data_IF_106245139263
#
_entry.id   IF_106245139263
#
_cell.length_a   1.000
_cell.length_b   1.000
_cell.length_c   1.000
_cell.angle_alpha   90.00
_cell.angle_beta   90.00
_cell.angle_gamma   90.00
#
_symmetry.space_group_name_H-M   'P 1'
#
loop_
_entity.id
_entity.type
_entity.pdbx_description
1 polymer ?
#
# COMPACT_ATOMS: atom_id res chain seq x y z
N UNK A 1 10.19 -2.09 -0.89
CA UNK A 1 9.25 -0.86 -1.08
C UNK A 1 8.21 -1.22 0.15
N UNK A 2 7.75 0.52 0.41
CA UNK A 2 6.84 0.24 1.84
C UNK A 2 5.92 1.09 0.61
N UNK A 3 4.19 0.64 0.32
CA UNK A 3 3.42 1.60 0.42
C UNK A 3 2.50 2.26 1.60
N UNK A 4 2.85 3.72 1.74
CA UNK A 4 2.33 4.09 2.98
C UNK A 4 0.62 4.33 2.57
N UNK A 5 0.25 4.01 1.96
CA UNK A 5 -1.26 4.65 1.17
C UNK A 5 -2.38 4.30 1.94
N UNK A 6 -2.43 3.32 2.78
CA UNK A 6 -3.41 2.22 2.90
C UNK A 6 -3.27 1.15 4.00
N UNK A 7 -2.42 1.73 5.01
CA UNK A 7 -2.33 0.95 5.72
C UNK A 7 -3.43 1.25 6.96
N UNK A 8 -4.25 0.19 7.89
CA UNK A 8 -5.02 1.04 9.06
C UNK A 8 -4.13 1.51 9.53
N UNK A 9 -3.39 1.13 10.25
CA UNK A 9 -1.89 1.49 11.49
C UNK A 9 -1.84 3.21 10.74
N UNK A 10 -1.39 2.72 9.63
CA UNK A 10 -0.94 4.31 8.97
C UNK A 10 -2.03 5.29 9.00
N UNK A 11 -2.96 5.16 9.12
CA UNK A 11 -4.15 6.01 9.19
C UNK A 11 -3.96 6.48 10.60
N UNK A 12 -4.26 5.55 11.39
CA UNK A 12 -3.79 5.83 12.61
C UNK A 12 -3.05 6.69 13.16
N UNK A 13 -1.84 6.17 12.64
CA UNK A 13 -0.82 6.98 13.42
C UNK A 13 -1.16 8.84 12.48
N UNK A 14 -2.12 8.70 11.63
CA UNK A 14 -2.60 10.16 11.15
C UNK A 14 -3.74 10.83 12.20
N UNK A 15 -4.62 9.61 12.72
CA UNK A 15 -5.63 9.81 13.43
C UNK A 15 -5.00 10.15 14.92
N UNK A 16 -4.24 9.82 15.27
CA UNK A 16 -4.00 9.79 17.03
C UNK A 16 -3.44 11.31 16.94
N UNK A 17 -2.82 12.26 16.37
CA UNK A 17 -1.82 12.98 16.36
C UNK A 17 -1.57 13.93 15.49
N UNK A 18 -2.51 14.21 14.23
CA UNK A 18 -2.65 14.98 13.29
C UNK A 18 -3.12 16.36 13.74
N UNK A 19 -1.77 17.39 14.13
CA UNK A 19 -1.66 18.52 14.33
C UNK A 19 -1.52 19.07 12.94
N UNK A 20 -1.79 19.62 12.03
CA UNK A 20 -0.95 20.29 10.96
C UNK A 20 -0.05 21.13 11.59
N UNK A 21 1.64 20.95 10.75
CA UNK A 21 2.50 21.14 10.93
C UNK A 21 3.06 22.72 11.26
N UNK A 22 1.90 23.57 10.37
CA UNK A 22 2.00 24.82 10.28
C UNK A 22 1.00 25.42 11.52
N UNK A 23 0.08 24.92 11.96
CA UNK A 23 -0.57 24.82 13.38
C UNK A 23 0.27 24.95 14.10
N UNK A 24 0.92 23.50 14.03
CA UNK A 24 1.69 22.92 15.60
C UNK A 24 3.14 24.44 15.87
N UNK A 25 3.35 24.19 14.63
CA UNK A 25 5.15 25.44 14.64
C UNK A 25 4.29 27.12 14.82
N UNK A 26 3.51 27.35 15.14
CA UNK A 26 2.36 28.73 14.99
C UNK A 26 2.26 28.57 16.80
N UNK A 27 1.72 27.67 17.13
CA UNK A 27 0.87 27.36 18.39
C UNK A 27 1.74 27.12 19.49
N UNK A 28 3.16 26.10 19.32
CA UNK A 28 3.75 25.36 20.04
C UNK A 28 4.27 25.61 21.20
N UNK A 29 4.34 27.27 21.67
CA UNK A 29 4.30 27.73 22.99
C UNK A 29 3.56 27.47 23.89
N UNK A 30 2.12 27.01 23.35
CA UNK A 30 0.88 26.83 24.48
C UNK A 30 1.18 25.37 24.41
N UNK A 31 1.63 24.56 23.76
CA UNK A 31 1.58 22.95 24.14
C UNK A 31 2.71 22.69 24.90
N UNK A 32 3.32 23.59 25.85
CA UNK A 32 4.47 23.07 26.71
C UNK A 32 4.34 22.51 27.71
N UNK A 33 2.96 22.40 28.31
CA UNK A 33 2.25 21.76 29.69
C UNK A 33 1.09 20.13 29.56
N UNK A 34 1.03 20.27 28.11
CA UNK A 34 0.31 18.79 27.85
C UNK A 34 0.60 17.97 26.94
N UNK A 35 2.06 17.78 26.66
CA UNK A 35 2.58 16.77 25.88
C UNK A 35 2.23 15.34 26.27
N UNK A 36 1.78 14.46 26.68
CA UNK A 36 1.91 13.29 27.01
C UNK A 36 1.92 12.03 25.85
N UNK A 37 2.10 12.28 24.85
CA UNK A 37 1.65 11.53 23.50
C UNK A 37 3.02 11.92 22.63
N UNK A 38 3.14 10.76 21.83
CA UNK A 38 4.04 10.39 20.09
C UNK A 38 3.79 11.56 19.33
N UNK A 39 4.05 12.57 18.58
CA UNK A 39 3.76 13.48 17.63
C UNK A 39 4.26 12.58 16.08
N UNK A 40 3.19 12.32 15.09
CA UNK A 40 3.51 12.06 13.53
C UNK A 40 2.68 13.56 13.18
N UNK A 41 3.72 14.52 12.48
CA UNK A 41 3.22 15.33 12.03
C UNK A 41 3.83 14.84 10.36
N UNK A 42 2.95 15.36 9.52
CA UNK A 42 3.11 15.86 8.12
C UNK A 42 3.95 17.29 7.68
N UNK A 43 5.19 16.58 7.33
CA UNK A 43 6.28 17.95 6.92
C UNK A 43 6.55 17.77 5.96
N UNK A 44 7.44 19.06 5.21
CA UNK A 44 7.98 19.02 4.17
C UNK A 44 9.51 18.51 3.98
N UNK A 45 10.01 17.06 4.16
CA UNK A 45 11.17 16.57 4.88
C UNK A 45 11.61 16.25 3.65
N UNK A 46 11.44 16.74 2.52
CA UNK A 46 11.50 16.22 0.98
C UNK A 46 13.12 16.29 1.23
N UNK A 47 13.96 18.15 1.54
CA UNK A 47 15.30 18.22 1.39
C UNK A 47 15.55 18.66 2.52
N UNK A 48 16.20 17.94 3.37
CA UNK A 48 17.01 17.58 4.75
C UNK A 48 17.62 19.20 4.98
N UNK A 49 18.88 19.75 4.35
CA UNK A 49 19.10 20.59 5.14
C UNK A 49 18.27 22.14 4.24
N UNK A 50 17.58 21.77 3.65
CA UNK A 50 16.15 23.11 3.98
C UNK A 50 15.70 22.91 4.73
N UNK A 51 15.02 21.82 5.54
CA UNK A 51 14.00 21.48 6.41
C UNK A 51 14.96 22.04 7.35
N UNK A 52 16.09 21.64 8.03
CA UNK A 52 16.92 22.37 8.86
C UNK A 52 17.27 23.55 9.41
N UNK A 53 17.40 24.18 7.96
CA UNK A 53 17.35 25.65 8.25
C UNK A 53 16.53 26.38 8.05
N UNK A 54 15.53 26.11 7.46
CA UNK A 54 14.20 26.52 8.01
C UNK A 54 13.57 26.34 8.69
N UNK A 55 13.67 25.53 9.74
CA UNK A 55 13.08 24.84 10.90
C UNK A 55 14.15 24.77 11.82
N UNK A 56 15.02 25.35 11.98
CA UNK A 56 16.27 25.32 13.34
C UNK A 56 15.71 25.40 14.92
N UNK A 57 14.80 26.20 14.54
CA UNK A 57 14.30 26.96 16.14
C UNK A 57 13.06 25.56 16.46
N UNK A 58 12.13 25.22 15.76
CA UNK A 58 11.62 23.84 15.83
C UNK A 58 12.17 22.51 16.31
N UNK A 59 13.33 22.43 15.79
CA UNK A 59 14.34 21.39 15.60
C UNK A 59 14.28 21.48 17.10
N UNK A 60 15.35 22.37 17.70
CA UNK A 60 16.02 22.94 18.74
C UNK A 60 15.12 22.28 20.00
N UNK A 61 13.91 23.08 19.53
CA UNK A 61 12.60 22.77 20.81
C UNK A 61 12.14 21.15 21.15
N UNK A 62 11.82 20.59 19.68
CA UNK A 62 11.47 19.27 20.12
C UNK A 62 12.95 18.70 20.45
N UNK A 63 13.88 18.56 19.77
CA UNK A 63 14.90 18.07 20.56
C UNK A 63 15.19 18.32 22.34
N UNK A 64 15.02 19.29 22.95
CA UNK A 64 15.03 19.47 24.12
C UNK A 64 13.94 18.78 24.95
N UNK A 65 12.64 18.39 24.57
CA UNK A 65 11.81 17.71 25.34
C UNK A 65 11.66 16.01 25.17
N UNK A 66 11.41 15.81 26.38
CA UNK A 66 11.68 14.22 27.49
C UNK A 66 10.57 13.67 26.52
N UNK A 67 9.72 14.04 25.31
CA UNK A 67 8.95 12.91 25.08
C UNK A 67 9.73 12.29 23.45
N UNK A 68 8.69 11.45 23.15
CA UNK A 68 9.00 10.62 21.60
C UNK A 68 8.22 11.72 20.85
N UNK A 69 8.91 11.99 20.03
CA UNK A 69 8.27 13.05 18.85
C UNK A 69 9.16 12.27 17.44
N UNK A 70 8.30 12.27 16.49
CA UNK A 70 8.18 12.22 15.02
C UNK A 70 7.84 12.78 14.21
N UNK A 71 8.70 13.48 12.97
CA UNK A 71 8.06 14.19 12.06
C UNK A 71 8.34 13.44 10.90
N UNK A 72 7.28 13.57 10.17
CA UNK A 72 6.72 12.30 8.77
C UNK A 72 7.23 12.89 7.76
N UNK A 73 7.42 12.69 6.66
CA UNK A 73 7.46 13.34 5.03
C UNK A 73 6.23 13.10 4.47
N UNK A 74 5.43 14.30 3.53
CA UNK A 74 4.42 13.99 3.05
C UNK A 74 4.43 12.63 2.19
N UNK A 75 5.74 12.51 1.62
CA UNK A 75 5.63 11.38 0.88
C UNK A 75 6.24 9.63 2.11
N UNK A 76 5.88 9.65 2.90
CA UNK A 76 6.32 8.85 3.85
C UNK A 76 7.94 8.30 3.52
N UNK A 77 8.23 8.54 3.17
CA UNK A 77 9.67 8.69 2.25
C UNK A 77 10.93 8.71 3.46
N UNK A 78 11.04 9.32 4.68
CA UNK A 78 11.59 9.89 5.59
C UNK A 78 10.83 10.51 6.73
N UNK A 79 11.79 10.13 7.81
CA UNK A 79 11.17 10.65 9.02
C UNK A 79 12.32 11.53 9.92
N UNK A 80 11.76 12.34 10.46
CA UNK A 80 12.60 12.89 12.17
C UNK A 80 12.43 12.41 13.22
N UNK A 81 13.59 11.76 13.57
CA UNK A 81 13.11 11.78 15.47
C UNK A 81 13.63 12.64 16.15
N UNK A 82 12.81 12.75 17.21
CA UNK A 82 14.14 14.34 18.28
C UNK A 82 15.12 13.31 19.37
N UNK A 83 15.97 13.81 19.89
CA UNK A 83 16.92 13.22 20.96
C UNK A 83 16.61 12.27 21.74
N UNK A 84 15.36 12.29 22.21
CA UNK A 84 14.87 11.67 23.27
C UNK A 84 14.55 9.72 22.90
N UNK A 85 13.85 10.04 21.90
CA UNK A 85 13.51 9.09 20.84
C UNK A 85 14.84 8.24 20.09
N UNK A 86 15.57 9.23 18.90
CA UNK A 86 16.60 8.62 19.07
C UNK A 86 17.65 7.45 20.14
N UNK A 87 17.72 8.79 21.09
CA UNK A 87 18.39 7.56 22.67
C UNK A 87 17.92 6.38 22.68
N UNK A 88 16.52 6.68 22.84
CA UNK A 88 15.50 5.48 23.36
C UNK A 88 15.46 4.20 22.07
N UNK A 89 15.68 4.40 20.93
CA UNK A 89 16.40 3.67 19.93
C UNK A 89 17.27 3.24 19.71
N UNK A 90 18.84 3.47 20.73
CA UNK A 90 20.03 3.85 20.02
C UNK A 90 20.18 3.84 18.16
N UNK A 91 19.94 4.81 18.36
CA UNK A 91 20.13 5.61 16.93
C UNK A 91 21.00 6.47 16.88
N UNK A 92 22.02 6.62 15.50
CA UNK A 92 23.28 7.21 15.35
C UNK A 92 22.76 8.89 14.75
N UNK A 93 21.16 9.08 13.79
CA UNK A 93 20.80 9.85 13.50
C UNK A 93 19.29 10.39 13.36
N UNK A 94 19.27 11.59 13.62
CA UNK A 94 17.52 11.63 13.94
C UNK A 94 16.64 12.21 12.40
N UNK A 95 17.55 12.01 11.24
CA UNK A 95 17.03 11.60 10.05
C UNK A 95 16.77 10.01 9.36
N UNK A 96 15.99 9.79 9.19
CA UNK A 96 15.77 8.55 9.25
C UNK A 96 14.89 8.29 7.33
N UNK A 97 15.89 7.45 6.79
CA UNK A 97 15.45 6.67 5.33
C UNK A 97 14.36 5.12 5.57
N UNK A 98 14.26 4.80 4.65
CA UNK A 98 13.07 3.31 4.51
C UNK A 98 13.80 2.37 4.87
N UNK A 99 15.12 2.12 5.38
CA UNK A 99 15.76 1.36 6.43
C UNK A 99 15.31 1.08 7.99
N UNK A 100 15.26 1.99 8.20
CA UNK A 100 14.66 2.51 9.59
C UNK A 100 13.23 1.92 10.04
N UNK A 101 11.85 2.38 8.78
CA UNK A 101 10.67 2.31 9.62
C UNK A 101 10.11 1.07 10.24
N UNK A 102 10.68 -0.07 9.97
CA UNK A 102 10.42 -1.29 10.58
C UNK A 102 10.82 -0.62 12.55
N UNK A 103 11.64 -0.20 12.60
CA UNK A 103 12.60 0.50 13.86
C UNK A 103 10.52 1.84 14.69
N UNK A 104 10.33 1.98 13.29
CA UNK A 104 9.72 3.47 13.49
C UNK A 104 7.91 2.61 14.36
N UNK A 105 7.94 1.75 13.28
CA UNK A 105 6.91 0.86 13.21
C UNK A 105 6.28 0.09 14.76
N UNK A 106 7.63 -0.65 15.10
CA UNK A 106 7.58 -1.42 16.23
C UNK A 106 7.93 -0.10 17.42
N UNK A 107 7.89 0.82 17.49
CA UNK A 107 8.17 1.56 18.68
C UNK A 107 6.29 2.23 18.68
N UNK A 108 5.81 2.20 17.43
CA UNK A 108 4.10 2.95 17.19
C UNK A 108 3.53 1.77 17.77
N UNK A 109 3.94 0.41 17.75
CA UNK A 109 3.06 -0.56 17.68
C UNK A 109 3.02 -1.08 19.02
N UNK A 110 3.88 -0.40 19.98
CA UNK A 110 4.20 -1.24 21.05
C UNK A 110 3.57 0.04 22.31
N UNK A 111 3.23 1.28 21.67
CA UNK A 111 2.83 2.37 22.18
C UNK A 111 1.05 2.12 22.43
N UNK A 112 0.99 2.15 20.86
CA UNK A 112 -0.90 1.51 20.87
C UNK A 112 -1.83 0.11 20.77
N UNK A 113 -0.72 -0.70 21.66
CA UNK A 113 -1.15 -1.82 22.13
C UNK A 113 -1.13 -1.91 23.56
N UNK A 114 -0.42 -0.96 24.13
CA UNK A 114 -1.01 -0.13 25.25
C UNK A 114 -2.12 0.03 25.69
N UNK A 115 -3.01 0.55 24.94
CA UNK A 115 -4.35 0.97 25.02
C UNK A 115 -5.10 0.92 23.78
N UNK A 116 -4.94 -0.42 23.05
CA UNK A 116 -5.66 -1.23 21.90
C UNK A 116 -7.08 -0.71 21.50
N UNK A 117 -7.89 -0.82 22.69
CA UNK A 117 -8.87 -0.61 22.72
C UNK A 117 -9.63 0.89 21.91
N UNK A 118 -8.82 1.88 23.06
CA UNK A 118 -8.74 3.13 22.08
C UNK A 118 -8.52 3.69 20.73
N UNK A 119 -7.37 2.67 20.10
CA UNK A 119 -6.85 3.21 19.15
C UNK A 119 -7.61 2.60 18.07
N UNK A 120 -8.15 1.12 18.25
CA UNK A 120 -9.22 0.36 17.10
C UNK A 120 -10.86 1.22 17.36
N UNK A 121 -11.09 1.92 18.48
CA UNK A 121 -12.15 2.74 17.97
C UNK A 121 -12.04 3.92 17.16
N UNK A 122 -10.48 4.51 17.19
CA UNK A 122 -10.69 5.47 16.51
C UNK A 122 -10.63 5.06 15.19
N UNK A 123 -9.47 4.18 14.82
CA UNK A 123 -9.76 3.74 13.60
C UNK A 123 -11.18 3.00 12.89
N UNK A 124 -12.00 2.13 14.15
CA UNK A 124 -13.16 1.73 13.60
C UNK A 124 -14.07 2.90 13.61
N UNK A 125 -14.23 4.52 14.29
CA UNK A 125 -14.99 5.52 14.38
C UNK A 125 -14.64 6.11 12.43
N UNK A 126 -13.26 6.11 12.07
CA UNK A 126 -12.74 6.86 11.29
C UNK A 126 -13.45 5.90 9.89
N UNK A 127 -13.58 4.63 9.39
CA UNK A 127 -13.86 3.65 8.37
C UNK A 127 -14.76 4.01 8.82
N UNK A 128 -16.00 3.20 9.73
CA UNK A 128 -17.12 3.60 9.86
C UNK A 128 -17.82 4.93 9.35
N UNK A 129 -17.70 5.63 9.55
CA UNK A 129 -17.86 7.58 9.16
C UNK A 129 -17.81 7.34 7.37
N UNK A 130 -17.36 6.77 6.70
CA UNK A 130 -17.47 6.41 5.54
C UNK A 130 -18.32 5.22 4.71
N UNK A 131 -18.66 4.47 5.66
CA UNK A 131 -19.50 3.73 6.03
C UNK A 131 -18.77 2.14 5.58
N UNK A 132 -17.51 2.22 5.88
CA UNK A 132 -16.46 1.53 5.61
C UNK A 132 -16.23 0.32 6.81
N UNK A 133 -17.09 -1.22 6.39
CA UNK A 133 -17.27 -2.23 7.80
C UNK A 133 -15.94 -3.05 7.64
N UNK A 134 -15.50 -3.31 6.22
CA UNK A 134 -14.42 -3.74 5.83
C UNK A 134 -12.85 -3.30 5.39
N UNK A 135 -11.72 -3.57 5.76
CA UNK A 135 -10.87 -3.32 5.43
C UNK A 135 -9.67 -4.05 4.73
N UNK A 136 -8.74 -4.04 4.03
CA UNK A 136 -7.48 -4.90 3.97
C UNK A 136 -6.33 -4.01 4.06
N UNK A 137 -5.23 -4.60 5.10
CA UNK A 137 -4.06 -3.76 5.66
C UNK A 137 -3.15 -4.72 4.17
N UNK A 138 -2.69 -4.22 3.08
CA UNK A 138 -2.05 -4.58 2.11
C UNK A 138 -0.81 -4.31 2.51
N UNK A 139 -0.07 -5.43 2.96
CA UNK A 139 1.61 -5.27 3.51
C UNK A 139 1.87 -5.63 5.05
N UNK A 140 0.77 -6.43 5.79
CA UNK A 140 1.01 -6.56 7.35
C UNK A 140 2.61 -7.04 7.84
N UNK A 141 3.20 -6.34 8.19
CA UNK A 141 4.22 -6.78 9.06
C UNK A 141 4.18 -7.46 10.35
N UNK A 142 4.82 -8.00 10.74
CA UNK A 142 4.89 -8.78 12.32
C UNK A 142 4.20 -7.93 13.07
N UNK A 143 4.57 -6.95 13.17
CA UNK A 143 4.35 -6.00 14.22
C UNK A 143 2.79 -5.87 14.18
N UNK A 144 2.50 -4.82 12.72
CA UNK A 144 1.37 -5.17 12.65
C UNK A 144 0.42 -5.94 13.25
N UNK A 145 0.67 -7.03 12.73
CA UNK A 145 -0.16 -8.44 12.73
C UNK A 145 -0.47 -8.50 14.12
N UNK A 146 0.54 -8.58 15.24
CA UNK A 146 1.00 -8.39 16.63
C UNK A 146 -0.70 -7.60 17.49
N UNK A 147 -0.58 -6.82 16.74
CA UNK A 147 -1.87 -5.41 16.89
C UNK A 147 -3.18 -5.92 16.48
N UNK A 148 -3.19 -6.26 15.29
CA UNK A 148 -4.74 -6.97 15.02
C UNK A 148 -4.80 -8.52 15.68
N UNK A 149 -4.24 -8.80 15.68
CA UNK A 149 -4.48 -10.23 17.05
C UNK A 149 -5.00 -10.20 18.02
N UNK A 150 -4.33 -8.99 18.65
CA UNK A 150 -4.91 -8.52 20.06
C UNK A 150 -6.43 -7.80 20.30
N UNK A 151 -6.53 -7.02 18.25
CA UNK A 151 -7.84 -6.46 18.92
C UNK A 151 -8.71 -7.60 18.45
N UNK A 152 -8.70 -8.75 17.57
CA UNK A 152 -9.57 -10.09 16.97
C UNK A 152 -9.53 -10.84 18.10
N UNK A 153 -8.86 -10.74 19.34
CA UNK A 153 -9.00 -11.53 20.39
C UNK A 153 -9.62 -11.27 21.54
N UNK A 154 -9.37 -9.53 21.74
CA UNK A 154 -10.19 -9.05 22.94
C UNK A 154 -11.33 -7.87 22.84
N UNK A 155 -11.76 -7.68 21.66
CA UNK A 155 -12.80 -7.13 21.20
C UNK A 155 -13.81 -7.57 20.61
N UNK A 156 -15.10 -7.50 21.40
CA UNK A 156 -16.17 -8.37 20.92
C UNK A 156 -16.98 -7.57 20.42
N UNK A 157 -17.64 -7.73 19.36
CA UNK A 157 -18.72 -7.09 18.28
C UNK A 157 -17.98 -5.69 17.74
N UNK A 158 -17.20 -6.09 17.41
CA UNK A 158 -16.43 -4.95 16.03
C UNK A 158 -17.23 -4.36 15.12
N UNK A 159 -17.30 -3.22 14.70
CA UNK A 159 -18.00 -3.01 13.22
C UNK A 159 -16.77 -2.81 12.25
N UNK A 160 -15.93 -2.54 12.20
CA UNK A 160 -14.58 -2.82 11.74
C UNK A 160 -13.62 -4.11 11.43
N UNK A 161 -14.03 -5.12 10.08
CA UNK A 161 -12.93 -5.90 9.92
C UNK A 161 -11.92 -5.81 9.21
N UNK A 162 -10.69 -6.32 10.37
CA UNK A 162 -9.29 -5.65 9.19
C UNK A 162 -8.94 -7.09 8.87
N UNK A 163 -8.95 -7.05 7.42
CA UNK A 163 -8.73 -8.32 6.88
C UNK A 163 -6.43 -8.00 6.57
N UNK A 164 -5.69 -9.37 6.28
CA UNK A 164 -4.36 -8.80 5.92
C UNK A 164 -3.95 -9.56 4.89
N UNK A 165 -2.84 -9.01 4.38
CA UNK A 165 -2.32 -9.54 3.00
C UNK A 165 -1.07 -9.28 3.66
N UNK A 166 -0.20 -10.65 4.06
CA UNK A 166 1.14 -10.54 4.98
C UNK A 166 2.63 -9.75 4.14
N UNK A 167 3.37 -9.55 4.76
CA UNK A 167 4.93 -9.61 4.41
C UNK A 167 5.28 -10.89 4.21
N UNK A 168 5.44 -11.10 2.77
CA UNK A 168 6.43 -12.71 2.78
C UNK A 168 7.31 -12.97 3.86
N UNK A 169 8.37 -12.17 3.97
CA UNK A 169 9.36 -12.29 5.26
C UNK A 169 8.61 -13.04 6.08
N UNK A 170 7.25 -13.30 6.66
CA UNK A 170 6.80 -13.95 7.61
C UNK A 170 6.65 -15.13 7.84
N UNK A 171 7.21 -16.03 6.39
CA UNK A 171 7.23 -17.01 6.24
C UNK A 171 8.32 -17.71 6.93
N UNK A 172 9.57 -16.93 6.92
CA UNK A 172 11.01 -17.04 6.86
C UNK A 172 11.03 -17.19 8.48
N UNK A 173 10.24 -15.67 9.23
CA UNK A 173 10.67 -15.50 10.73
C UNK A 173 9.91 -16.28 11.50
N UNK A 174 8.82 -17.46 11.56
CA UNK A 174 8.00 -17.95 12.50
C UNK A 174 8.50 -19.18 11.94
N UNK A 175 8.11 -20.20 13.04
CA UNK A 175 8.05 -22.01 13.05
C UNK A 175 6.74 -22.32 12.52
N UNK A 176 6.28 -23.74 12.12
CA UNK A 176 5.28 -23.97 11.41
C UNK A 176 4.14 -23.93 12.59
N UNK A 177 4.25 -23.97 13.66
CA UNK A 177 3.07 -23.96 14.88
C UNK A 177 2.27 -22.47 14.56
N UNK A 178 3.32 -22.02 14.44
CA UNK A 178 2.82 -20.57 14.63
C UNK A 178 2.48 -19.92 13.25
N UNK A 179 2.79 -20.20 12.23
CA UNK A 179 2.37 -20.66 11.09
C UNK A 179 1.23 -20.96 10.50
N UNK A 180 0.91 -21.91 11.43
CA UNK A 180 -0.02 -22.65 11.41
C UNK A 180 -1.53 -21.61 12.14
N UNK A 181 -1.00 -21.13 13.22
CA UNK A 181 -2.35 -20.04 13.62
C UNK A 181 -2.55 -18.87 12.76
N UNK A 182 -1.54 -18.27 12.50
CA UNK A 182 -1.63 -17.41 11.84
C UNK A 182 -2.35 -17.31 10.49
N UNK A 183 -2.23 -18.71 9.69
CA UNK A 183 -2.54 -18.92 7.98
C UNK A 183 -4.03 -19.12 8.06
N UNK A 184 -4.39 -20.15 9.26
CA UNK A 184 -5.56 -20.16 9.84
C UNK A 184 -6.72 -19.29 9.82
N UNK A 185 -6.13 -18.30 10.49
CA UNK A 185 -7.15 -17.07 10.89
C UNK A 185 -7.52 -16.32 9.73
N UNK A 186 -9.40 -15.87 10.21
CA UNK A 186 -10.50 -16.02 9.29
C UNK A 186 -9.55 -14.81 8.73
N UNK A 187 -8.83 -14.11 9.07
CA UNK A 187 -8.58 -12.26 8.79
C UNK A 187 -7.86 -12.38 7.77
N UNK A 188 -6.28 -13.52 7.66
CA UNK A 188 -5.97 -14.17 6.51
C UNK A 188 -6.47 -14.10 5.10
N UNK A 189 -5.37 -13.51 3.97
CA UNK A 189 -6.22 -13.30 2.71
C UNK A 189 -4.96 -13.61 1.83
N UNK A 190 -3.38 -13.69 2.10
CA UNK A 190 -2.58 -13.64 1.44
C UNK A 190 -1.61 -13.00 1.59
N UNK A 191 -0.42 -12.93 0.70
CA UNK A 191 0.77 -12.27 0.61
C UNK A 191 0.90 -10.95 -0.38
N UNK A 192 1.62 -9.83 -0.21
CA UNK A 192 1.48 -8.84 -0.61
C UNK A 192 3.46 -8.44 -1.59
N UNK A 193 3.23 -8.45 -2.40
CA UNK A 193 4.81 -8.27 -3.23
C UNK A 193 5.18 -6.46 -3.82
N UNK A 194 5.95 -6.45 -3.81
CA UNK A 194 6.42 -4.91 -4.76
C UNK A 194 7.19 -5.42 -6.14
N UNK A 195 6.38 -4.87 -7.02
CA UNK A 195 7.11 -5.61 -8.48
C UNK A 195 7.97 -3.78 -9.20
N UNK A 196 7.13 -3.13 -8.83
CA UNK A 196 7.33 -1.40 -9.18
C UNK A 196 7.58 -0.59 -8.07
N UNK A 197 7.83 0.61 -8.24
CA UNK A 197 7.95 1.80 -7.40
C UNK A 197 6.32 3.18 -7.91
N UNK A 198 6.33 4.15 -7.63
CA UNK A 198 5.14 5.12 -7.75
C UNK A 198 5.40 6.11 -8.80
N UNK A 199 4.30 6.90 -9.26
CA UNK A 199 4.47 7.85 -10.69
C UNK A 199 5.28 8.88 -9.47
N UNK A 200 5.01 9.06 -8.33
CA UNK A 200 5.28 10.48 -7.80
C UNK A 200 6.70 10.14 -7.36
N UNK A 201 7.60 9.19 -7.22
CA UNK A 201 9.24 8.74 -7.23
C UNK A 201 9.35 8.43 -8.38
N UNK A 202 8.76 8.63 -9.61
CA UNK A 202 9.20 8.29 -11.15
C UNK A 202 10.06 7.04 -10.84
N UNK A 203 9.48 6.10 -9.87
CA UNK A 203 10.48 4.98 -10.29
C UNK A 203 8.88 3.75 -10.43
N UNK A 204 7.96 3.82 -11.09
CA UNK A 204 7.36 2.56 -11.49
C UNK A 204 7.56 2.28 -13.08
N UNK A 205 7.68 0.81 -13.13
CA UNK A 205 8.25 0.27 -14.33
C UNK A 205 7.28 0.50 -15.85
N UNK A 206 7.26 1.68 -16.21
CA UNK A 206 6.99 2.05 -18.21
C UNK A 206 7.57 1.20 -19.27
N UNK A 207 6.84 1.01 -20.13
CA UNK A 207 7.60 0.49 -21.44
C UNK A 207 8.31 2.13 -22.06
N UNK A 208 7.53 3.17 -21.94
CA UNK A 208 8.07 4.39 -22.36
C UNK A 208 8.56 5.41 -21.65
N UNK A 209 10.01 4.98 -20.86
CA UNK A 209 10.18 5.88 -19.47
C UNK A 209 11.11 6.63 -20.47
N UNK A 210 11.82 6.53 -21.35
CA UNK A 210 12.47 7.82 -21.85
C UNK A 210 12.03 9.26 -22.13
N UNK A 211 10.42 8.91 -22.42
CA UNK A 211 10.00 10.70 -22.67
C UNK A 211 9.25 11.17 -21.51
N UNK A 212 9.56 10.22 -19.93
CA UNK A 212 9.35 10.90 -18.85
C UNK A 212 10.14 10.83 -18.00
N UNK A 213 11.59 10.79 -18.13
CA UNK A 213 12.17 11.29 -16.98
C UNK A 213 11.97 10.40 -15.82
N UNK A 214 11.45 9.07 -16.11
CA UNK A 214 11.67 7.53 -15.28
C UNK A 214 13.06 7.10 -14.89
N UNK A 215 13.44 6.63 -13.82
CA UNK A 215 14.13 5.73 -13.23
C UNK A 215 13.18 4.40 -13.01
N UNK A 216 13.12 3.92 -13.18
CA UNK A 216 12.47 2.34 -13.39
C UNK A 216 13.23 1.09 -12.41
N UNK A 217 12.75 0.76 -11.20
CA UNK A 217 13.19 0.19 -10.48
C UNK A 217 12.23 -1.10 -10.36
N UNK A 218 13.21 -2.73 -10.42
CA UNK A 218 12.67 -3.78 -9.81
C UNK A 218 12.75 -3.59 -9.03
N UNK A 219 11.54 -4.22 -7.70
CA UNK A 219 11.72 -4.21 -6.65
C UNK A 219 11.59 -5.61 -6.40
N UNK A 220 11.22 -6.58 -7.13
CA UNK A 220 10.83 -7.92 -6.68
C UNK A 220 12.37 -8.84 -6.86
N UNK A 221 13.38 -9.26 -6.11
CA UNK A 221 13.85 -9.85 -6.12
C UNK A 221 13.51 -11.76 -6.65
N UNK A 222 13.40 -12.09 -7.48
CA UNK A 222 13.18 -13.43 -8.28
C UNK A 222 13.31 -14.93 -7.56
N UNK A 223 15.04 -14.62 -7.22
CA UNK A 223 15.15 -15.72 -6.19
C UNK A 223 14.69 -15.85 -5.01
N UNK A 224 14.25 -14.79 -3.96
CA UNK A 224 13.50 -14.55 -2.93
C UNK A 224 12.44 -15.13 -3.30
N UNK A 225 11.38 -14.58 -4.16
CA UNK A 225 9.70 -15.16 -4.64
C UNK A 225 10.18 -16.96 -4.85
N UNK A 226 10.65 -17.05 -5.45
CA UNK A 226 10.93 -18.49 -5.74
C UNK A 226 11.02 -19.25 -4.83
N UNK A 227 11.98 -18.82 -3.91
CA UNK A 227 12.53 -19.71 -2.40
C UNK A 227 11.29 -19.44 -1.60
N UNK A 228 10.26 -18.78 -1.46
CA UNK A 228 8.69 -17.93 -0.93
C UNK A 228 8.07 -19.12 -1.41
N UNK A 229 7.75 -19.19 -2.88
CA UNK A 229 6.93 -20.28 -3.50
C UNK A 229 7.15 -21.47 -2.37
N UNK A 230 8.29 -21.91 -2.94
CA UNK A 230 9.15 -23.11 -2.54
C UNK A 230 8.38 -23.65 -1.06
N UNK A 231 9.11 -23.12 -0.14
CA UNK A 231 8.59 -22.73 1.30
C UNK A 231 7.21 -22.89 1.68
N UNK A 232 6.59 -22.15 0.98
CA UNK A 232 4.94 -21.64 0.95
C UNK A 232 4.17 -22.99 0.30
N UNK A 233 5.02 -23.89 -0.39
CA UNK A 233 4.06 -25.39 -0.58
C UNK A 233 4.41 -26.53 0.40
N UNK A 234 5.49 -26.27 0.69
CA UNK A 234 6.06 -27.29 2.06
C UNK A 234 4.92 -26.98 2.96
N UNK A 235 4.46 -25.41 3.36
CA UNK A 235 3.96 -25.31 4.62
C UNK A 235 2.14 -25.67 4.05
N UNK A 236 1.92 -25.16 2.87
CA UNK A 236 0.50 -26.15 2.83
C UNK A 236 0.50 -27.34 2.81
N UNK A 237 1.46 -28.29 2.74
CA UNK A 237 1.11 -29.75 2.55
C UNK A 237 0.94 -30.13 3.85
N UNK A 238 1.31 -29.33 5.01
CA UNK A 238 1.05 -29.69 6.06
C UNK A 238 0.17 -28.44 6.96
N UNK A 239 -0.90 -27.54 6.57
CA UNK A 239 -1.60 -26.95 6.77
C UNK A 239 -3.22 -26.75 5.72
N UNK A 240 -4.25 -27.26 5.88
CA UNK A 240 -5.11 -26.86 4.82
C UNK A 240 -5.78 -25.44 4.87
N UNK A 241 -5.26 -24.66 3.73
CA UNK A 241 -5.79 -23.56 3.58
C UNK A 241 -7.28 -23.53 2.76
N UNK A 242 -8.34 -23.18 2.45
CA UNK A 242 -8.79 -23.33 1.28
C UNK A 242 -8.66 -22.48 0.20
N UNK A 243 -8.24 -21.17 0.37
CA UNK A 243 -7.92 -19.98 -0.50
C UNK A 243 -6.57 -18.77 -0.06
N UNK A 244 -6.12 -18.63 -1.07
CA UNK A 244 -4.95 -17.93 -0.21
C UNK A 244 -4.39 -16.66 -1.73
N UNK A 245 -4.29 -15.70 -1.57
CA UNK A 245 -3.84 -14.60 -2.53
C UNK A 245 -2.45 -14.35 -2.61
N UNK A 246 -2.25 -13.76 -3.57
CA UNK A 246 -0.98 -13.31 -4.05
C UNK A 246 -0.97 -11.53 -4.56
N UNK A 247 -0.81 -10.90 -3.98
CA UNK A 247 -1.15 -9.43 -4.52
C UNK A 247 0.07 -8.87 -4.75
N UNK A 248 0.05 -8.63 -5.65
CA UNK A 248 1.44 -8.00 -6.46
C UNK A 248 1.01 -6.12 -6.77
N UNK A 249 2.26 -5.66 -6.16
CA UNK A 249 1.64 -3.77 -6.36
C UNK A 249 2.79 -3.38 -7.55
N UNK A 250 1.89 -3.28 -8.81
CA UNK A 250 2.28 -2.88 -10.19
C UNK A 250 1.27 -1.19 -10.42
N UNK A 251 2.21 -0.51 -10.79
CA UNK A 251 1.53 0.45 -11.73
C UNK A 251 2.05 0.74 -12.85
N UNK A 252 3.24 0.51 -13.03
CA UNK A 252 3.48 0.40 -14.68
C UNK A 252 3.36 -0.82 -15.42
N UNK A 253 3.10 -0.67 -16.66
CA UNK A 253 2.32 -1.92 -17.60
C UNK A 253 3.58 -2.52 -17.45
N UNK A 254 5.26 -2.38 -17.68
CA UNK A 254 6.01 -3.05 -18.25
C UNK A 254 5.90 -4.04 -16.60
N UNK A 255 5.87 -3.32 -15.24
CA UNK A 255 5.72 -4.12 -14.27
C UNK A 255 4.31 -5.49 -14.28
N UNK A 256 3.01 -4.94 -14.77
CA UNK A 256 2.09 -6.08 -15.01
C UNK A 256 2.43 -7.24 -15.96
N UNK A 257 3.20 -7.03 -16.99
CA UNK A 257 3.46 -7.50 -18.40
C UNK A 257 4.88 -8.48 -17.29
N UNK A 258 5.52 -7.90 -16.79
CA UNK A 258 6.27 -8.97 -15.54
C UNK A 258 5.89 -10.03 -14.79
N UNK A 259 4.85 -9.40 -14.27
CA UNK A 259 4.27 -10.38 -13.21
C UNK A 259 3.42 -11.66 -14.33
N UNK A 260 2.89 -11.16 -15.19
CA UNK A 260 1.91 -11.87 -15.91
C UNK A 260 2.73 -13.47 -16.77
N UNK A 261 4.21 -12.69 -16.98
CA UNK A 261 5.57 -13.93 -17.74
C UNK A 261 5.83 -14.83 -16.67
N UNK A 262 6.48 -14.11 -15.34
CA UNK A 262 7.61 -14.47 -14.87
C UNK A 262 7.02 -15.61 -13.52
N UNK A 263 6.02 -14.66 -12.78
CA UNK A 263 5.34 -14.96 -11.30
C UNK A 263 4.71 -16.78 -11.70
N UNK A 264 3.84 -17.00 -12.79
CA UNK A 264 2.94 -18.13 -12.94
C UNK A 264 4.47 -18.87 -13.37
N UNK A 265 4.31 -19.70 -12.27
CA UNK A 265 5.49 -20.78 -12.70
C UNK A 265 4.86 -21.87 -11.81
N UNK A 266 5.75 -22.89 -12.20
CA UNK A 266 5.71 -24.29 -11.56
C UNK A 266 5.51 -24.68 -10.51
N UNK A 267 5.80 -23.47 -9.43
CA UNK A 267 5.26 -23.51 -7.92
C UNK A 267 3.68 -23.12 -7.91
N UNK A 268 3.44 -22.58 -8.21
CA UNK A 268 1.95 -21.83 -8.54
C UNK A 268 1.06 -22.58 -9.03
N UNK A 269 1.16 -23.74 -9.92
CA UNK A 269 0.66 -24.75 -10.26
C UNK A 269 0.59 -25.69 -8.80
N UNK A 270 1.91 -26.06 -8.61
CA UNK A 270 1.97 -27.27 -7.41
C UNK A 270 0.62 -26.81 -6.36
N UNK A 271 1.00 -25.17 -5.80
CA UNK A 271 0.09 -24.42 -4.94
C UNK A 271 -1.41 -24.47 -5.09
N UNK A 272 -1.45 -24.38 -7.05
CA UNK A 272 -3.16 -24.94 -6.89
C UNK A 272 -3.76 -25.89 -6.69
N UNK A 273 -3.24 -26.78 -6.72
CA UNK A 273 -3.63 -28.40 -6.53
C UNK A 273 -4.10 -28.55 -4.67
N UNK A 274 -3.25 -27.77 -4.13
CA UNK A 274 -3.40 -27.70 -2.32
C UNK A 274 -4.58 -26.31 -2.04
N UNK A 275 -4.95 -25.63 -2.51
CA UNK A 275 -5.50 -24.02 -2.38
C UNK A 275 -5.71 -23.48 -3.46
N UNK A 276 -6.92 -22.90 -3.31
CA UNK A 276 -7.58 -21.95 -4.14
C UNK A 276 -6.67 -20.87 -3.95
N UNK A 277 -6.28 -20.15 -5.60
CA UNK A 277 -4.91 -19.40 -6.03
C UNK A 277 -5.92 -17.98 -6.52
N UNK A 278 -5.56 -16.86 -5.91
CA UNK A 278 -6.11 -15.44 -6.48
C UNK A 278 -5.06 -14.73 -6.67
N UNK A 279 -4.34 -14.57 -7.87
CA UNK A 279 -3.53 -13.84 -8.39
C UNK A 279 -4.30 -12.47 -8.66
N UNK A 280 -3.46 -11.49 -7.94
CA UNK A 280 -4.52 -10.02 -8.05
C UNK A 280 -2.93 -9.01 -8.38
N UNK A 281 -2.94 -8.21 -9.36
CA UNK A 281 -2.41 -7.39 -9.34
C UNK A 281 -2.94 -6.08 -9.02
N UNK A 282 -2.40 -5.34 -7.89
CA UNK A 282 -2.99 -4.11 -7.60
C UNK A 282 -2.11 -2.86 -8.26
N UNK A 283 -3.39 -1.67 -7.82
CA UNK A 283 -3.12 -0.33 -9.13
C UNK A 283 -3.35 -1.00 -10.22
N UNK A 284 -2.56 -1.05 -10.93
CA UNK A 284 -2.79 -1.87 -12.36
C UNK A 284 -3.41 -0.60 -13.64
N UNK A 285 -2.59 0.13 -13.13
CA UNK A 285 -2.67 1.74 -13.76
C UNK A 285 -2.22 2.12 -15.22
N UNK A 286 -1.35 1.24 -15.53
CA UNK A 286 -0.96 1.35 -16.97
C UNK A 286 -1.36 0.09 -17.59
N UNK A 287 -1.75 -0.22 -18.65
CA UNK A 287 -2.58 -1.04 -19.38
C UNK A 287 -2.18 -1.19 -20.92
N UNK A 288 -1.24 -2.07 -21.74
CA UNK A 288 -1.18 -1.97 -22.82
C UNK A 288 -1.68 -3.16 -23.77
N UNK A 289 -1.41 -3.10 -24.96
CA UNK A 289 -2.11 -4.20 -25.91
C UNK A 289 -1.65 -5.55 -25.51
N UNK A 290 -0.37 -5.35 -24.92
CA UNK A 290 0.99 -6.61 -24.74
C UNK A 290 0.05 -6.76 -23.69
N UNK A 291 0.30 -6.13 -22.13
CA UNK A 291 -1.35 -7.05 -21.37
C UNK A 291 -2.21 -7.46 -21.43
N UNK A 292 -3.18 -6.96 -22.34
CA UNK A 292 -4.30 -7.88 -22.75
C UNK A 292 -4.24 -9.03 -23.10
N UNK A 293 -2.85 -8.99 -23.96
CA UNK A 293 -2.75 -10.50 -24.55
C UNK A 293 -2.00 -11.31 -23.46
N UNK A 294 -1.09 -11.17 -22.94
CA UNK A 294 -0.81 -11.70 -21.74
C UNK A 294 -1.98 -12.08 -20.44
N UNK A 295 -2.44 -11.24 -20.25
CA UNK A 295 -3.75 -11.98 -19.18
C UNK A 295 -4.62 -12.62 -19.95
N UNK A 296 -4.96 -12.48 -21.48
CA UNK A 296 -5.78 -13.86 -21.95
C UNK A 296 -5.12 -15.13 -21.97
N UNK A 297 -3.78 -14.82 -22.75
CA UNK A 297 -2.87 -16.40 -22.15
C UNK A 297 -2.89 -17.03 -21.26
N UNK A 298 -3.03 -16.48 -20.53
CA UNK A 298 -2.38 -16.60 -18.81
C UNK A 298 -4.35 -17.31 -18.19
N UNK A 299 -4.85 -16.35 -18.77
CA UNK A 299 -6.05 -17.22 -17.74
C UNK A 299 -7.10 -18.58 -18.51
N UNK A 300 -6.51 -18.69 -20.02
CA UNK A 300 -6.41 -19.66 -20.73
C UNK A 300 -5.89 -20.92 -20.19
N UNK A 301 -4.16 -20.71 -19.92
CA UNK A 301 -3.19 -21.64 -19.46
C UNK A 301 -3.87 -21.80 -17.94
N UNK A 302 -3.94 -21.16 -17.16
CA UNK A 302 -4.27 -21.28 -15.35
C UNK A 302 -5.40 -20.73 -15.13
N UNK A 303 -6.54 -22.22 -15.67
CA UNK A 303 -7.72 -21.96 -15.07
C UNK A 303 -8.01 -22.25 -13.72
N UNK A 304 -7.16 -23.25 -12.62
CA UNK A 304 -7.54 -23.04 -11.51
C UNK A 304 -6.69 -22.14 -10.60
N UNK A 305 -6.41 -20.86 -11.05
CA UNK A 305 -6.52 -19.68 -10.89
C UNK A 305 -6.90 -18.13 -11.54
N UNK A 306 -7.53 -17.62 -10.03
CA UNK A 306 -8.44 -16.76 -10.07
C UNK A 306 -7.43 -15.36 -10.21
N UNK A 307 -7.54 -14.41 -11.28
CA UNK A 307 -7.00 -13.36 -11.72
C UNK A 307 -7.73 -12.31 -11.14
N UNK A 308 -6.96 -10.99 -10.92
CA UNK A 308 -7.83 -10.16 -10.14
C UNK A 308 -6.82 -8.70 -10.87
N UNK A 309 -7.44 -7.87 -11.77
CA UNK A 309 -6.78 -6.22 -11.67
C UNK A 309 -8.05 -5.64 -10.74
N UNK A 310 -7.03 -4.77 -9.65
CA UNK A 310 -7.43 -4.21 -8.54
C UNK A 310 -7.08 -2.77 -9.13
N UNK A 311 -7.94 -1.50 -9.02
CA UNK A 311 -7.73 -0.35 -9.85
C UNK A 311 -8.45 0.23 -9.02
N UNK A 312 -7.57 1.43 -8.66
CA UNK A 312 -8.08 2.65 -7.72
C UNK A 312 -8.07 4.20 -8.75
N UNK A 313 -9.69 4.59 -8.99
CA UNK A 313 -9.98 5.50 -9.70
C UNK A 313 -9.24 7.08 -9.25
N UNK A 314 -9.04 7.07 -7.68
CA UNK A 314 -8.33 8.16 -7.41
C UNK A 314 -7.24 8.57 -7.80
N UNK A 315 -6.28 7.72 -7.87
CA UNK A 315 -5.00 8.00 -8.60
C UNK A 315 -4.88 8.87 -10.06
N UNK A 316 -5.86 8.95 -10.51
CA UNK A 316 -6.42 9.85 -11.81
C UNK A 316 -6.16 11.47 -11.49
N UNK A 317 -6.72 11.65 -9.92
CA UNK A 317 -6.76 13.46 -9.64
C UNK A 317 -5.56 13.28 -8.88
N UNK A 318 -4.80 12.04 -8.23
CA UNK A 318 -3.30 12.87 -7.74
C UNK A 318 -2.33 12.76 -9.20
N UNK A 319 -3.13 12.08 -9.86
CA UNK A 319 -1.46 12.04 -10.76
C UNK A 319 -1.80 13.70 -11.96
N UNK A 320 -3.07 14.24 -11.90
CA UNK A 320 -3.26 15.22 -12.50
C UNK A 320 -2.21 16.42 -12.38
N UNK A 321 -1.28 16.77 -11.18
CA UNK A 321 -0.26 17.23 -11.59
C UNK A 321 1.13 16.88 -12.01
N UNK A 322 0.74 15.54 -12.10
CA UNK A 322 1.74 14.58 -12.68
C UNK A 322 2.14 14.60 -14.33
N UNK A 323 0.62 14.77 -15.02
CA UNK A 323 0.18 14.59 -15.92
C UNK A 323 0.43 16.09 -16.94
N UNK A 324 0.13 17.48 -15.37
CA UNK A 324 0.37 18.63 -16.37
C UNK A 324 2.03 19.13 -16.87
N UNK A 325 2.83 18.01 -15.97
CA UNK A 325 4.21 18.50 -15.90
C UNK A 325 4.87 17.75 -17.74
N UNK A 326 3.99 17.01 -17.98
CA UNK A 326 4.16 16.28 -19.65
C UNK A 326 3.98 16.60 -20.35
N UNK A 327 4.84 16.92 -21.53
CA UNK A 327 4.15 17.73 -22.82
C UNK A 327 3.27 16.51 -23.75
N UNK A 328 2.42 17.87 -24.32
CA UNK A 328 0.90 17.28 -24.77
C UNK A 328 1.02 15.80 -25.38
N UNK A 329 2.10 15.53 -26.71
CA UNK A 329 2.34 15.06 -27.69
C UNK A 329 2.71 12.99 -26.57
N UNK A 330 3.40 13.24 -25.42
CA UNK A 330 3.98 12.30 -25.09
C UNK A 330 2.85 11.76 -23.64
N UNK A 331 1.79 12.95 -23.48
CA UNK A 331 0.49 12.63 -22.82
C UNK A 331 -0.23 11.72 -23.25
N UNK A 332 -0.38 12.32 -24.74
CA UNK A 332 -1.44 11.85 -25.09
C UNK A 332 -1.21 10.12 -25.37
N UNK A 333 -0.28 9.45 -25.76
CA UNK A 333 0.63 8.17 -25.92
C UNK A 333 0.32 7.13 -24.64
N UNK A 334 0.49 8.40 -23.61
CA UNK A 334 0.66 7.62 -21.78
C UNK A 334 -1.03 7.57 -21.70
N UNK A 335 -1.70 8.50 -21.68
CA UNK A 335 -3.06 8.15 -21.49
C UNK A 335 -3.76 6.95 -22.56
N UNK A 336 -3.51 7.12 -23.52
CA UNK A 336 -3.96 5.51 -24.39
C UNK A 336 -3.95 4.40 -23.59
N UNK A 337 -2.98 4.37 -23.00
CA UNK A 337 -2.56 3.14 -21.96
C UNK A 337 -3.03 3.31 -20.78
N UNK A 338 -3.55 4.10 -20.08
CA UNK A 338 -3.52 4.38 -18.75
C UNK A 338 -5.21 3.76 -18.57
N UNK A 339 -5.09 2.71 -17.31
CA UNK A 339 -6.18 1.74 -17.53
C UNK A 339 -7.67 1.97 -17.49
N UNK A 340 -7.97 3.24 -17.17
CA UNK A 340 -9.83 4.08 -17.55
C UNK A 340 -9.64 4.36 -18.77
N UNK A 341 -9.26 4.56 -19.63
CA UNK A 341 -9.39 4.22 -20.79
C UNK A 341 -9.58 3.00 -21.58
N UNK A 342 -8.88 1.90 -21.31
CA UNK A 342 -9.09 0.53 -21.41
C UNK A 342 -10.20 -0.36 -21.31
N UNK A 343 -11.08 0.48 -20.32
CA UNK A 343 -11.94 0.04 -19.43
C UNK A 343 -13.26 -1.02 -19.97
N UNK A 344 -13.21 -0.52 -21.43
CA UNK A 344 -14.32 -1.08 -22.29
C UNK A 344 -13.52 -2.85 -22.84
N UNK A 345 -12.01 -2.72 -22.69
CA UNK A 345 -11.47 -4.32 -23.28
C UNK A 345 -11.28 -5.10 -22.02
N UNK A 346 -11.08 -4.31 -21.13
CA UNK A 346 -10.86 -5.40 -19.57
C UNK A 346 -12.43 -6.02 -19.15
N UNK A 347 -13.25 -5.06 -19.54
CA UNK A 347 -14.82 -5.55 -19.15
C UNK A 347 -14.90 -6.96 -20.17
N UNK A 348 -14.67 -6.92 -21.38
CA UNK A 348 -15.05 -7.58 -22.61
C UNK A 348 -14.47 -8.91 -21.75
N UNK A 349 -12.94 -8.67 -21.77
CA UNK A 349 -12.24 -10.07 -20.71
C UNK A 349 -13.26 -10.46 -19.53
N UNK A 350 -13.38 -9.50 -19.04
CA UNK A 350 -14.89 -10.59 -17.88
C UNK A 350 -15.86 -10.57 -17.80
N UNK A 351 -16.41 -10.59 -19.07
CA UNK A 351 -17.42 -11.32 -19.31
C UNK A 351 -17.42 -12.55 -20.13
N UNK A 352 -15.76 -12.85 -20.59
CA UNK A 352 -15.59 -13.99 -21.28
C UNK A 352 -14.80 -14.49 -20.54
N UNK A 353 -14.42 -14.58 -19.69
CA UNK A 353 -13.33 -15.45 -18.83
C UNK A 353 -13.80 -15.83 -16.86
N UNK A 354 -15.01 -16.73 -16.47
CA UNK A 354 -15.33 -17.17 -15.26
C UNK A 354 -14.15 -16.56 -14.11
N UNK A 355 -12.73 -16.81 -14.32
CA UNK A 355 -11.57 -16.78 -14.05
C UNK A 355 -10.74 -15.41 -13.83
N UNK A 356 -11.56 -14.61 -14.33
CA UNK A 356 -10.81 -13.08 -14.24
C UNK A 356 -11.57 -11.81 -13.40
N UNK A 357 -11.03 -11.36 -12.68
CA UNK A 357 -12.30 -10.08 -11.79
C UNK A 357 -11.23 -9.10 -11.92
N UNK A 358 -12.14 -7.86 -11.67
CA UNK A 358 -12.07 -6.45 -11.77
C UNK A 358 -12.28 -5.86 -10.10
N UNK A 359 -11.58 -5.50 -9.16
CA UNK A 359 -11.63 -4.79 -8.28
C UNK A 359 -11.71 -2.94 -8.36
N UNK A 360 -12.32 -2.84 -7.36
CA UNK A 360 -11.77 -1.18 -7.10
C UNK A 360 -11.48 -0.88 -5.69
N UNK A 361 -10.07 -0.46 -5.98
CA UNK A 361 -9.68 -0.05 -4.64
C UNK A 361 -10.01 1.65 -4.56
N UNK A 362 -9.97 1.85 -2.58
CA UNK A 362 -10.06 3.23 -2.57
C UNK A 362 -8.65 3.72 -1.48
N UNK A 363 -7.32 3.36 -2.27
CA UNK A 363 -6.52 3.76 -1.95
C UNK A 363 -5.66 4.92 -1.36
N UNK A 364 -6.91 5.88 -1.41
CA UNK A 364 -7.00 6.93 -0.63
C UNK A 364 -8.50 7.34 0.11
N UNK A 365 -8.67 7.37 1.39
CA UNK A 365 -9.48 8.08 1.81
C UNK A 365 -9.99 9.12 1.14
N UNK A 366 -10.81 9.24 0.02
CA UNK A 366 -11.35 10.11 -0.83
C UNK A 366 -13.06 10.40 -0.15
N UNK A 367 -13.54 11.74 -0.10
CA UNK A 367 -15.03 12.25 0.10
C UNK A 367 -15.89 11.06 -0.71
N UNK A 368 -16.86 10.87 -0.28
CA UNK A 368 -17.75 10.40 -1.53
C UNK A 368 -18.40 11.29 -2.76
N UNK A 369 -18.11 12.61 -2.49
CA UNK A 369 -18.26 13.31 -3.97
C UNK A 369 -16.97 13.50 -4.54
N UNK A 370 -15.70 13.06 -3.71
CA UNK A 370 -15.15 12.74 -4.63
C UNK A 370 -15.00 11.61 -6.20
N UNK A 371 -15.31 10.64 -5.43
CA UNK A 371 -15.41 9.21 -6.11
C UNK A 371 -16.78 9.37 -7.11
N UNK A 372 -17.64 10.24 -6.86
CA UNK A 372 -18.84 9.99 -7.50
C UNK A 372 -18.40 11.14 -8.55
N UNK A 373 -17.65 12.24 -8.91
CA UNK A 373 -16.75 13.23 -9.31
C UNK A 373 -16.16 11.99 -10.74
N UNK A 374 -15.14 11.17 -10.10
CA UNK A 374 -14.23 10.92 -10.94
C UNK A 374 -15.44 9.85 -11.96
N UNK A 375 -16.29 9.03 -11.51
CA UNK A 375 -17.41 8.26 -12.16
C UNK A 375 -18.04 9.08 -13.00
N UNK A 376 -18.24 10.86 -12.89
CA UNK A 376 -18.87 11.56 -13.48
C UNK A 376 -17.90 11.73 -14.43
N UNK A 377 -16.47 12.74 -13.98
CA UNK A 377 -15.61 12.66 -15.13
C UNK A 377 -15.72 11.81 -16.44
N UNK A 378 -15.24 9.99 -15.75
CA UNK A 378 -15.23 9.40 -16.95
C UNK A 378 -16.28 8.93 -17.42
N UNK A 379 -17.12 9.21 -17.23
CA UNK A 379 -18.69 9.11 -18.31
C UNK A 379 -18.48 10.61 -18.88
N UNK A 380 -18.49 11.65 -18.40
CA UNK A 380 -18.19 12.77 -19.50
C UNK A 380 -17.37 12.58 -20.33
N UNK A 381 -15.81 11.97 -20.48
CA UNK A 381 -14.89 12.08 -20.97
C UNK A 381 -15.56 10.49 -22.05
N UNK A 382 -16.01 9.33 -21.93
CA UNK A 382 -16.13 8.59 -22.42
C UNK A 382 -17.13 8.95 -23.40
N UNK A 383 -18.19 9.73 -22.90
CA UNK A 383 -18.94 10.05 -23.88
C UNK A 383 -18.77 10.94 -24.61
N UNK A 384 -17.65 12.25 -24.40
CA UNK A 384 -17.01 12.96 -25.67
C UNK A 384 -16.34 12.66 -26.75
N UNK A 385 -15.92 11.24 -26.35
CA UNK A 385 -15.20 10.53 -27.43
C UNK A 385 -15.75 9.80 -27.94
N UNK A 386 -17.17 9.19 -28.15
CA UNK A 386 -18.21 8.62 -28.78
C UNK A 386 -19.11 9.87 -29.78
N UNK A 387 -18.82 11.09 -29.69
CA UNK A 387 -19.03 11.92 -30.21
C UNK A 387 -18.13 12.52 -32.08
N UNK A 388 -17.31 11.70 -31.40
CA UNK A 388 -16.05 11.61 -32.57
C UNK A 388 -15.49 11.13 -33.53
N UNK A 389 -16.25 9.89 -33.54
CA UNK A 389 -16.41 8.69 -34.46
C UNK A 389 -17.64 8.83 -35.15
#
# INVERSE_FOLDING_TARGET
MYDPHTHPILILQNLVNSYDFYFFSKTFNKFKKKLKYLFILNTPLENESDFIKKYKYLLDFVNSIDIPIIFKSKNYHKFFVNNYLKKKLNLNINFLDEKHFNIVDRFFIDYIKKNYKKYYKLLEDYFIGYGITKTIDAYTTTEFLEFYKLVNKKINNKRLEIYYLLDPNILFKFELKKLKEVLNDKYFLGFKFFIDGTLSNKDAMLDDIYSLNFNPKLYLDLDFYQNFLEKLYYVLKKIKLFKISFAFHCIGDKAINFALNNLLNKYITKISQLTKINFRIEHALFINNQTIQLLKDNLIKYKDVNFYFVFNPNFFFVDINFFNEIEYTKLNKLLRNYFIFRLDEVFKIFKEYNNFGIGFASDCPVSSLDYNFSIFLLKKLILNNKQKD
#
